data_IF_702563264224
#
_entry.id   IF_702563264224
#
_cell.length_a   1.000
_cell.length_b   1.000
_cell.length_c   1.000
_cell.angle_alpha   90.00
_cell.angle_beta   90.00
_cell.angle_gamma   90.00
#
_symmetry.space_group_name_H-M   'P 1'
#
loop_
_entity.id
_entity.type
_entity.pdbx_description
1 polymer ?
#
# COMPACT_ATOMS: atom_id res chain seq x y z
N UNK A 1 11.98 -1.06 -3.21
CA UNK A 1 10.96 -1.07 -2.21
C UNK A 1 11.39 -1.91 -0.49
N UNK A 2 12.18 -2.16 -0.40
CA UNK A 2 12.43 -3.16 1.05
C UNK A 2 13.37 -1.84 1.68
N UNK A 3 13.72 -0.76 1.24
CA UNK A 3 14.36 0.29 2.12
C UNK A 3 13.48 0.87 2.67
N UNK A 4 12.65 1.69 1.96
CA UNK A 4 11.03 2.65 1.65
C UNK A 4 10.33 1.58 2.93
N UNK A 5 10.45 0.61 3.11
CA UNK A 5 9.36 -0.71 3.63
C UNK A 5 10.12 -0.87 5.23
N UNK A 6 10.88 -1.03 4.87
CA UNK A 6 11.88 -0.90 6.17
C UNK A 6 12.19 0.35 7.14
N UNK A 7 11.83 2.00 6.03
CA UNK A 7 12.09 2.85 7.16
C UNK A 7 10.61 2.67 7.88
N UNK A 8 9.80 2.99 6.77
CA UNK A 8 8.31 3.10 7.90
C UNK A 8 7.82 1.92 8.94
N UNK A 9 8.33 0.80 8.81
CA UNK A 9 8.27 -0.30 9.42
C UNK A 9 9.05 0.30 11.08
N UNK A 10 10.02 0.78 10.80
CA UNK A 10 10.80 1.16 12.13
C UNK A 10 9.87 2.48 12.39
N UNK A 11 9.49 3.22 12.13
CA UNK A 11 8.26 4.19 12.43
C UNK A 11 7.25 3.76 13.26
N UNK A 12 6.67 2.96 12.53
CA UNK A 12 5.45 1.75 12.94
C UNK A 12 5.76 1.58 14.56
N UNK A 13 6.92 0.79 14.30
CA UNK A 13 6.98 -0.07 15.67
C UNK A 13 7.38 1.37 16.81
N UNK A 14 8.06 1.94 16.75
CA UNK A 14 8.61 3.18 17.23
C UNK A 14 7.20 3.95 18.11
N UNK A 15 6.75 4.44 17.02
CA UNK A 15 5.27 5.43 17.37
C UNK A 15 4.34 4.62 18.16
N UNK A 16 3.86 3.12 18.00
CA UNK A 16 2.88 2.50 18.70
C UNK A 16 3.73 2.22 19.83
N UNK A 17 4.95 2.22 20.72
CA UNK A 17 5.43 2.03 21.40
C UNK A 17 5.41 3.52 22.44
N UNK A 18 5.93 4.47 21.97
CA UNK A 18 5.29 5.81 22.10
C UNK A 18 3.70 6.16 22.56
N UNK A 19 3.26 5.52 21.72
CA UNK A 19 1.28 6.14 22.20
C UNK A 19 1.34 4.48 23.54
N UNK A 20 1.81 3.65 23.25
CA UNK A 20 2.23 2.80 24.36
C UNK A 20 2.18 3.34 25.43
N UNK A 21 3.37 3.46 25.78
CA UNK A 21 3.86 4.28 27.01
C UNK A 21 3.32 5.78 27.99
N UNK A 22 2.53 6.51 26.62
CA UNK A 22 1.73 7.88 26.90
C UNK A 22 0.49 7.03 27.43
N UNK A 23 -0.10 6.45 27.38
CA UNK A 23 -1.33 5.57 27.92
C UNK A 23 -1.33 5.35 28.95
N UNK A 24 0.20 4.20 28.98
CA UNK A 24 -0.02 3.76 30.22
C UNK A 24 0.40 4.69 31.67
N UNK A 25 1.67 5.35 31.31
CA UNK A 25 1.48 6.89 32.04
C UNK A 25 0.53 7.60 32.48
N UNK A 26 -0.03 8.34 31.40
CA UNK A 26 -1.17 9.51 31.45
C UNK A 26 -2.68 8.70 31.99
N UNK A 27 -2.68 7.89 31.62
CA UNK A 27 -4.44 7.38 31.95
C UNK A 27 -4.25 6.12 32.74
N UNK A 28 -3.46 5.38 32.92
CA UNK A 28 -3.22 4.55 33.53
C UNK A 28 -2.13 4.60 35.27
N UNK A 29 -1.54 6.04 35.26
CA UNK A 29 -0.43 6.48 36.26
C UNK A 29 0.49 5.69 36.60
N UNK A 30 1.21 4.56 35.69
CA UNK A 30 1.94 3.74 36.39
C UNK A 30 3.01 4.20 36.16
N UNK A 31 3.57 4.12 37.61
CA UNK A 31 4.97 5.10 37.78
C UNK A 31 6.35 4.57 37.75
N UNK A 32 6.35 2.98 37.65
CA UNK A 32 7.63 2.54 37.27
C UNK A 32 6.90 1.13 36.45
N UNK A 33 8.31 0.66 35.20
CA UNK A 33 7.84 -0.02 34.54
C UNK A 33 6.86 -0.15 33.40
N UNK A 34 6.46 -1.05 32.75
CA UNK A 34 5.65 -0.81 31.73
C UNK A 34 4.31 -1.62 32.22
N UNK A 35 2.78 -1.25 32.67
CA UNK A 35 1.65 -2.30 32.92
C UNK A 35 1.39 -2.68 31.89
N UNK A 36 0.34 -3.69 32.29
CA UNK A 36 -0.16 -4.33 31.25
C UNK A 36 -1.15 -3.86 30.33
N UNK A 37 -1.50 -2.62 30.37
CA UNK A 37 -1.68 -1.65 29.18
C UNK A 37 -1.13 -1.41 28.29
N UNK A 38 0.30 -1.11 28.27
CA UNK A 38 1.48 -0.83 27.60
C UNK A 38 1.25 -1.67 26.65
N UNK A 39 1.20 -3.02 27.01
CA UNK A 39 1.33 -4.09 25.56
C UNK A 39 0.08 -4.04 25.14
N UNK A 40 -0.64 -4.59 25.58
CA UNK A 40 -2.39 -4.45 24.69
C UNK A 40 -2.43 -2.98 24.06
N UNK A 41 -1.91 -1.83 24.66
CA UNK A 41 -2.33 -0.22 23.65
C UNK A 41 -1.17 0.12 22.43
N UNK A 42 0.37 -0.79 22.65
CA UNK A 42 1.35 -1.09 21.38
C UNK A 42 0.92 -1.78 20.86
N UNK A 43 0.55 -3.02 21.06
CA UNK A 43 0.01 -4.04 19.58
C UNK A 43 -1.36 -3.52 18.57
N UNK A 44 -2.32 -2.79 19.42
CA UNK A 44 -3.59 -2.35 19.17
C UNK A 44 -3.08 -1.17 18.12
N UNK A 45 -2.22 -0.25 18.93
CA UNK A 45 -1.58 1.24 18.03
C UNK A 45 -0.96 0.33 16.58
N UNK A 46 0.36 -0.89 16.88
CA UNK A 46 0.74 -1.05 15.88
C UNK A 46 0.13 -1.88 14.42
N UNK A 47 -1.07 -2.51 15.08
CA UNK A 47 -2.22 -3.04 13.86
C UNK A 47 -2.48 -1.48 13.04
N UNK A 48 -3.07 -0.73 14.20
CA UNK A 48 -3.67 0.34 12.94
C UNK A 48 -2.60 1.27 12.05
N UNK A 49 -1.58 1.25 13.10
CA UNK A 49 -0.31 2.29 12.22
C UNK A 49 0.24 1.51 11.08
N UNK A 50 0.23 -0.07 11.15
CA UNK A 50 0.65 -1.03 10.24
C UNK A 50 -0.24 -1.14 8.97
N UNK A 51 -1.82 -1.05 8.71
CA UNK A 51 -2.46 0.05 7.95
C UNK A 51 -2.41 0.74 7.12
N UNK A 52 -2.35 1.77 7.62
CA UNK A 52 -1.94 3.14 7.33
C UNK A 52 -0.96 3.14 6.96
N UNK A 53 0.52 2.71 7.32
CA UNK A 53 1.32 2.49 6.44
C UNK A 53 1.49 1.36 5.03
N UNK A 54 0.44 0.09 5.30
CA UNK A 54 0.92 0.04 3.60
C UNK A 54 0.24 0.46 2.76
N UNK A 55 -1.22 1.50 2.70
CA UNK A 55 -1.91 2.01 2.05
C UNK A 55 -0.81 3.36 1.79
N UNK A 56 0.02 3.72 2.41
CA UNK A 56 1.07 4.73 2.12
C UNK A 56 2.05 4.43 1.15
N UNK A 57 2.60 2.87 1.51
CA UNK A 57 3.47 1.99 0.62
C UNK A 57 3.12 1.72 -0.84
N UNK A 58 1.34 1.17 -0.63
CA UNK A 58 0.95 1.05 -2.07
C UNK A 58 0.55 2.12 -2.71
N UNK A 59 0.32 3.35 -2.35
CA UNK A 59 0.14 4.82 -3.06
C UNK A 59 1.50 5.17 -3.30
N UNK A 60 2.61 5.61 -2.75
CA UNK A 60 4.03 5.10 -3.68
C UNK A 60 4.47 4.57 -4.23
N UNK A 61 4.16 2.92 -4.56
CA UNK A 61 4.44 2.15 -5.61
C UNK A 61 3.42 2.52 -6.78
N UNK A 62 2.51 3.07 -6.73
CA UNK A 62 1.43 3.44 -7.80
C UNK A 62 2.41 4.60 -8.71
N UNK A 63 2.58 5.31 -7.41
CA UNK A 63 2.99 6.45 -8.66
C UNK A 63 4.47 6.60 -8.82
N UNK A 64 5.34 5.91 -8.46
CA UNK A 64 6.45 5.11 -8.94
C UNK A 64 6.17 4.23 -10.20
N UNK A 65 5.14 3.51 -10.47
CA UNK A 65 4.67 2.81 -11.97
C UNK A 65 4.42 3.93 -13.35
N UNK A 66 3.61 5.26 -12.85
CA UNK A 66 3.38 6.05 -13.52
C UNK A 66 4.54 7.07 -14.10
N UNK A 67 5.62 7.33 -12.71
CA UNK A 67 6.62 7.74 -13.26
C UNK A 67 7.16 7.22 -14.73
N UNK A 68 7.58 5.96 -14.18
CA UNK A 68 8.12 5.07 -14.55
C UNK A 68 7.91 4.76 -16.30
N UNK A 69 6.78 4.81 -16.15
CA UNK A 69 5.87 5.06 -17.59
C UNK A 69 6.09 6.02 -18.46
N UNK A 70 5.86 6.72 -17.72
CA UNK A 70 5.85 8.47 -18.47
C UNK A 70 7.18 8.59 -19.19
N UNK A 71 8.38 8.26 -18.14
CA UNK A 71 10.10 8.04 -18.58
C UNK A 71 10.24 7.21 -20.33
N UNK A 72 9.24 6.12 -19.77
CA UNK A 72 9.73 4.81 -20.73
C UNK A 72 8.83 5.66 -21.94
N UNK A 73 7.84 6.04 -21.78
CA UNK A 73 7.01 6.59 -23.05
C UNK A 73 7.94 7.89 -24.01
N UNK A 74 8.54 8.58 -23.10
CA UNK A 74 9.36 10.10 -23.52
C UNK A 74 10.89 9.02 -24.51
N UNK A 75 11.10 7.95 -24.20
CA UNK A 75 12.35 7.42 -24.85
C UNK A 75 11.98 6.61 -25.77
N UNK A 76 10.95 5.91 -25.77
CA UNK A 76 10.75 4.77 -26.82
C UNK A 76 9.53 5.03 -27.35
N UNK A 77 8.96 6.31 -27.65
CA UNK A 77 7.33 6.75 -27.97
C UNK A 77 6.01 6.44 -27.17
N UNK A 78 5.12 7.52 -27.28
CA UNK A 78 3.85 6.65 -26.45
C UNK A 78 3.12 5.44 -27.28
N UNK A 79 3.26 5.64 -28.09
CA UNK A 79 2.17 4.54 -28.94
C UNK A 79 2.86 2.72 -28.54
N UNK A 80 4.10 3.13 -28.77
CA UNK A 80 5.00 1.47 -28.48
C UNK A 80 4.68 1.19 -26.86
N UNK A 81 4.67 2.32 -26.12
CA UNK A 81 4.69 1.87 -24.20
C UNK A 81 3.36 1.53 -24.30
N UNK A 82 2.65 2.12 -25.09
CA UNK A 82 0.75 1.90 -25.02
C UNK A 82 0.49 -0.22 -25.66
N UNK A 83 1.41 -0.12 -26.52
CA UNK A 83 1.21 -1.48 -27.15
C UNK A 83 1.70 -2.40 -26.48
N UNK A 84 2.93 -1.92 -25.56
CA UNK A 84 3.42 -2.85 -24.77
C UNK A 84 2.53 -3.25 -23.24
N UNK A 85 1.86 -2.14 -22.72
CA UNK A 85 1.29 -2.37 -21.72
C UNK A 85 -0.18 -3.21 -22.43
N UNK A 86 -0.79 -3.19 -23.60
CA UNK A 86 -1.95 -3.98 -23.75
C UNK A 86 -1.33 -5.46 -24.29
N UNK A 87 -0.08 -5.24 -24.65
CA UNK A 87 -0.32 -6.65 -24.72
C UNK A 87 0.22 -7.41 -23.11
N UNK A 88 0.39 -6.45 -22.27
CA UNK A 88 0.57 -7.41 -20.71
C UNK A 88 -0.70 -7.40 -19.96
N UNK A 89 -1.54 -6.68 -20.60
CA UNK A 89 -3.00 -6.85 -20.57
C UNK A 89 -3.44 -8.52 -20.54
N UNK A 90 -3.13 -8.15 -21.95
CA UNK A 90 -3.40 -9.98 -22.97
C UNK A 90 -2.69 -10.75 -21.84
N UNK A 91 -1.67 -11.12 -21.32
CA UNK A 91 -0.63 -12.24 -21.19
C UNK A 91 -1.16 -12.53 -19.81
N UNK A 92 -1.76 -11.36 -18.70
CA UNK A 92 -1.73 -11.81 -17.21
C UNK A 92 -2.81 -11.46 -17.56
N UNK A 93 -3.50 -12.31 -17.26
CA UNK A 93 -5.31 -13.06 -16.48
C UNK A 93 -5.22 -12.14 -15.61
N UNK A 94 -6.31 -11.47 -15.05
CA UNK A 94 -6.35 -11.18 -13.93
C UNK A 94 -7.36 -12.12 -12.85
N UNK A 95 -6.72 -13.51 -12.99
CA UNK A 95 -6.46 -14.41 -12.44
C UNK A 95 -6.61 -13.76 -10.92
N UNK A 96 -7.32 -13.43 -10.05
CA UNK A 96 -7.05 -13.51 -8.53
C UNK A 96 -6.33 -14.96 -7.89
N UNK A 97 -5.56 -15.46 -7.31
CA UNK A 97 -4.97 -16.37 -6.69
C UNK A 97 -6.35 -17.54 -6.34
N UNK A 98 -6.33 -18.64 -6.49
CA UNK A 98 -7.54 -19.16 -6.15
C UNK A 98 -7.92 -19.37 -4.49
N UNK A 99 -6.95 -18.76 -4.10
CA UNK A 99 -6.35 -18.59 -2.23
C UNK A 99 -6.93 -17.68 -2.24
N UNK A 100 -7.23 -16.68 -2.54
CA UNK A 100 -8.43 -15.25 -2.55
C UNK A 100 -9.64 -15.53 -2.56
N UNK A 101 -9.51 -15.94 -3.51
CA UNK A 101 -11.22 -16.54 -4.06
C UNK A 101 -11.52 -17.23 -2.95
N UNK A 102 -11.19 -18.34 -2.23
CA UNK A 102 -11.58 -18.62 -0.89
C UNK A 102 -11.88 -17.61 0.68
N UNK A 103 -10.71 -16.97 0.05
CA UNK A 103 -11.67 -15.83 1.51
C UNK A 103 -12.85 -14.80 1.28
N UNK A 104 -14.05 -15.31 0.04
CA UNK A 104 -15.28 -14.47 0.11
C UNK A 104 -15.17 -13.54 -0.59
N UNK A 105 -14.06 -12.44 -0.72
CA UNK A 105 -13.52 -11.47 -1.49
C UNK A 105 -14.15 -11.39 -3.13
N UNK A 106 -15.22 -12.07 -3.36
CA UNK A 106 -15.83 -11.67 -4.50
C UNK A 106 -16.91 -10.88 -4.44
N UNK A 107 -16.56 -10.41 -3.71
CA UNK A 107 -17.66 -8.98 -3.99
C UNK A 107 -17.67 -7.90 -4.73
N UNK A 108 -19.02 -7.78 -5.15
CA UNK A 108 -19.71 -7.14 -6.59
C UNK A 108 -19.16 -5.58 -5.98
N UNK A 109 -19.04 -4.78 -7.29
CA UNK A 109 -18.99 -2.86 -7.41
C UNK A 109 -18.32 -2.30 -6.25
N UNK A 110 -17.16 -2.46 -5.65
CA UNK A 110 -16.76 -0.87 -5.32
C UNK A 110 -15.27 -1.03 -5.62
N UNK A 111 -14.89 -0.43 -6.19
CA UNK A 111 -13.82 0.31 -6.97
C UNK A 111 -13.06 0.83 -5.78
N UNK A 112 -13.27 1.50 -5.37
CA UNK A 112 -12.95 2.81 -4.52
C UNK A 112 -12.11 1.84 -3.50
N UNK A 113 -12.49 0.88 -2.32
CA UNK A 113 -11.81 0.10 -1.58
C UNK A 113 -10.40 -0.42 -1.77
N UNK A 114 -10.94 -1.53 -2.98
CA UNK A 114 -10.08 -2.23 -3.81
C UNK A 114 -8.46 -1.37 -4.10
N UNK A 115 -8.85 -0.29 -4.61
CA UNK A 115 -7.90 0.71 -5.39
C UNK A 115 -6.44 0.90 -3.93
N UNK A 116 -7.18 1.41 -2.69
CA UNK A 116 -6.15 1.66 -2.06
C UNK A 116 -5.67 0.68 -1.65
N UNK A 117 -5.74 -0.78 -1.38
CA UNK A 117 -4.84 -2.00 -1.46
C UNK A 117 -4.19 -2.26 -2.67
N UNK A 118 -4.82 -2.25 -3.73
CA UNK A 118 -3.82 -2.60 -4.51
C UNK A 118 -2.19 -2.10 -4.78
N UNK A 119 -1.62 -3.23 -5.26
CA UNK A 119 -0.43 -2.83 -4.97
C UNK A 119 0.29 -2.54 -6.62
N UNK A 120 -0.52 -2.33 -7.60
CA UNK A 120 -0.19 -2.08 -9.19
C UNK A 120 -1.71 -1.22 -9.67
N UNK A 121 -0.98 0.03 -10.16
CA UNK A 121 -1.99 0.87 -10.76
C UNK A 121 -2.93 -0.13 -12.04
N UNK A 122 -4.18 -0.08 -12.61
CA UNK A 122 -4.90 -0.98 -13.73
C UNK A 122 -3.83 -0.24 -14.93
N UNK A 123 -3.84 -1.38 -15.98
CA UNK A 123 -3.18 -1.57 -17.32
C UNK A 123 -3.74 -0.30 -17.71
N UNK A 124 -5.63 -0.20 -17.41
CA UNK A 124 -6.06 1.09 -18.27
C UNK A 124 -6.27 2.60 -17.74
N UNK A 125 -5.42 2.61 -16.48
CA UNK A 125 -5.05 3.78 -15.97
C UNK A 125 -3.93 3.99 -16.28
N UNK A 126 -3.02 3.44 -16.38
CA UNK A 126 -1.52 3.83 -17.07
C UNK A 126 -1.79 4.25 -17.70
N UNK A 127 -2.48 3.66 -18.85
CA UNK A 127 -2.08 3.90 -20.61
C UNK A 127 -3.31 5.60 -20.65
N UNK A 128 -3.78 5.30 -19.64
CA UNK A 128 -4.52 7.18 -19.39
C UNK A 128 -3.92 8.39 -19.21
N UNK A 129 -2.91 8.03 -18.15
CA UNK A 129 -1.43 8.76 -17.92
C UNK A 129 -0.96 8.89 -19.03
N UNK A 130 -0.80 8.18 -19.38
CA UNK A 130 0.31 8.40 -20.51
C UNK A 130 -0.14 9.26 -21.74
N UNK A 131 -1.81 8.84 -21.95
CA UNK A 131 -2.02 9.94 -23.19
C UNK A 131 -2.47 11.11 -23.01
N UNK A 132 -2.27 11.41 -21.51
CA UNK A 132 -2.32 12.84 -20.80
C UNK A 132 -1.20 13.46 -20.81
N UNK A 133 -0.28 13.17 -21.25
CA UNK A 133 1.19 13.93 -20.50
C UNK A 133 1.61 13.85 -22.16
N UNK A 134 1.28 13.27 -23.28
CA UNK A 134 2.20 13.01 -24.49
C UNK A 134 2.00 13.58 -25.48
#
# INVERSE_FOLDING_TARGET
MTLIQGIINTFVIFFSRVIGHFVDRVIFKVERGHGPAYYITSIIAQILLSILASIIVMWFSRKREYAADLYASKLVGSNKMISALKTLSKKSPQALPDQMAAFGISGRKDKSYKSLFSSHPSIESRIESILKNS
#
